data_IF_281470316596
#
_entry.id   IF_281470316596
#
_cell.length_a   1.000
_cell.length_b   1.000
_cell.length_c   1.000
_cell.angle_alpha   90.00
_cell.angle_beta   90.00
_cell.angle_gamma   90.00
#
_symmetry.space_group_name_H-M   'P 1'
#
loop_
_entity.id
_entity.type
_entity.pdbx_description
1 polymer ?
#
# COMPACT_ATOMS: atom_id res chain seq x y z
N UNK A 1 8.12 -10.12 -12.15
CA UNK A 1 7.82 -9.40 -11.72
C UNK A 1 7.52 -8.89 -10.45
N UNK A 2 8.06 -9.10 -9.35
CA UNK A 2 7.30 -9.48 -7.82
C UNK A 2 7.09 -7.64 -7.63
N UNK A 3 5.65 -7.65 -7.32
CA UNK A 3 5.26 -6.16 -7.13
C UNK A 3 5.20 -6.22 -5.45
N UNK A 4 5.46 -5.30 -4.89
CA UNK A 4 5.37 -5.50 -3.59
C UNK A 4 4.49 -3.79 -2.61
N UNK A 5 4.27 -3.88 -2.12
CA UNK A 5 4.01 -2.82 -1.05
C UNK A 5 4.40 -2.98 0.56
N UNK A 6 4.91 -2.07 1.05
CA UNK A 6 5.65 -1.85 1.94
C UNK A 6 4.81 -0.53 2.96
N UNK A 7 4.14 -0.49 3.60
CA UNK A 7 3.98 0.79 4.63
C UNK A 7 4.84 0.84 5.88
N UNK A 8 5.14 1.95 6.23
CA UNK A 8 6.12 2.76 7.42
C UNK A 8 5.17 3.41 8.35
N UNK A 9 4.87 2.97 9.04
CA UNK A 9 4.68 4.23 10.34
C UNK A 9 5.78 4.46 11.48
N UNK A 10 5.56 5.94 12.13
CA UNK A 10 6.06 6.04 13.05
C UNK A 10 5.37 5.51 14.61
N UNK A 11 4.29 5.23 14.93
CA UNK A 11 3.35 4.78 15.83
C UNK A 11 2.94 3.70 15.52
N UNK A 12 3.21 2.77 16.77
CA UNK A 12 3.13 1.40 16.78
C UNK A 12 1.64 1.11 16.94
N UNK A 13 1.62 0.32 16.08
CA UNK A 13 0.21 -0.16 15.70
C UNK A 13 -1.48 0.75 14.92
N UNK A 14 -0.73 1.59 14.45
CA UNK A 14 -0.96 2.87 13.15
C UNK A 14 -1.63 1.77 12.01
N UNK A 15 -0.17 0.88 11.41
CA UNK A 15 -0.63 -0.34 10.05
C UNK A 15 -1.58 -1.19 10.47
N UNK A 16 -1.33 -1.43 11.84
CA UNK A 16 -2.49 -2.62 12.19
C UNK A 16 -3.84 -2.37 12.27
N UNK A 17 -3.62 -1.25 12.62
CA UNK A 17 -5.38 -0.53 12.55
C UNK A 17 -5.62 -0.34 11.27
N UNK A 18 -5.03 0.26 10.25
CA UNK A 18 -5.43 0.28 9.28
C UNK A 18 -5.48 -0.63 8.12
N UNK A 19 -4.59 -1.79 8.78
CA UNK A 19 -4.69 -3.08 7.83
C UNK A 19 -6.46 -4.16 7.94
N UNK A 20 -6.98 -3.49 9.42
CA UNK A 20 -8.01 -4.17 10.05
C UNK A 20 -8.77 -3.92 9.42
N UNK A 21 -8.59 -2.33 9.45
CA UNK A 21 -10.36 -2.20 8.56
C UNK A 21 -10.09 -2.45 7.20
N UNK A 22 -8.89 -2.14 6.02
CA UNK A 22 -9.26 -2.34 4.89
C UNK A 22 -9.29 -3.92 4.85
N UNK A 23 -8.56 -4.99 5.08
CA UNK A 23 -8.75 -6.68 5.15
C UNK A 23 -10.50 -6.82 5.79
N UNK A 24 -11.01 -5.95 6.49
CA UNK A 24 -12.53 -6.72 7.71
C UNK A 24 -11.92 -7.75 8.24
N UNK A 25 -10.59 -7.45 8.88
CA UNK A 25 -9.79 -9.11 9.66
C UNK A 25 -9.33 -8.27 10.76
N UNK A 26 -9.55 -9.23 11.57
CA UNK A 26 -8.21 -8.74 13.16
C UNK A 26 -6.34 -9.51 12.81
N UNK A 27 -5.65 -8.48 12.11
CA UNK A 27 -4.31 -8.91 12.36
C UNK A 27 -3.52 -8.38 13.72
N UNK A 28 -2.98 -9.59 14.12
CA UNK A 28 -2.48 -9.37 15.34
C UNK A 28 -1.07 -9.06 14.83
N UNK A 29 -0.87 -8.29 14.20
CA UNK A 29 0.74 -7.92 13.76
C UNK A 29 1.34 -7.24 15.40
N UNK A 30 2.20 -7.87 15.80
CA UNK A 30 2.97 -7.92 16.34
C UNK A 30 4.48 -6.12 16.54
N UNK A 31 3.47 -5.39 16.63
CA UNK A 31 4.24 -4.41 17.28
C UNK A 31 5.13 -3.22 16.18
N UNK A 32 4.62 -3.87 14.85
CA UNK A 32 5.85 -4.03 13.65
C UNK A 32 5.22 -2.19 13.59
N UNK A 33 6.53 -1.43 13.12
CA UNK A 33 6.13 -0.02 12.42
C UNK A 33 6.45 -0.49 11.03
N UNK A 34 6.61 -1.37 10.18
CA UNK A 34 6.56 -1.56 8.94
C UNK A 34 6.04 -3.03 8.51
N UNK A 35 5.72 -2.86 7.45
CA UNK A 35 4.74 -4.08 6.96
C UNK A 35 4.83 -4.16 5.28
N UNK A 36 5.40 -5.00 5.38
CA UNK A 36 5.62 -5.40 3.59
C UNK A 36 4.28 -6.92 2.89
N UNK A 37 3.48 -6.70 2.07
CA UNK A 37 3.08 -7.78 1.38
C UNK A 37 3.79 -8.01 -0.39
N UNK A 38 3.61 -8.73 -0.87
CA UNK A 38 3.75 -9.31 -2.39
C UNK A 38 2.54 -9.39 -2.81
N UNK A 39 2.32 -9.33 -4.08
CA UNK A 39 0.77 -8.99 -4.43
C UNK A 39 1.51 -9.61 -6.41
N UNK A 40 0.81 -10.99 -6.49
CA UNK A 40 1.11 -11.57 -7.77
C UNK A 40 0.38 -10.77 -8.91
N UNK A 41 -0.85 -10.39 -8.81
CA UNK A 41 -1.05 -9.16 -9.52
C UNK A 41 -1.13 -7.95 -8.89
N UNK A 42 -0.28 -7.02 -10.41
CA UNK A 42 -0.08 -6.18 -9.95
C UNK A 42 -1.30 -4.77 -9.36
N UNK A 43 -2.15 -5.50 -10.12
CA UNK A 43 -4.06 -5.00 -10.36
C UNK A 43 -3.91 -4.32 -8.72
N UNK A 44 -4.12 -5.50 -8.06
CA UNK A 44 -4.75 -5.85 -6.58
C UNK A 44 -3.90 -4.84 -6.15
N UNK A 45 -2.77 -3.75 -6.45
CA UNK A 45 -1.99 -2.49 -5.21
C UNK A 45 -2.90 -1.34 -5.78
N UNK A 46 -3.91 -1.48 -6.49
CA UNK A 46 -4.87 -0.16 -6.83
C UNK A 46 -5.60 -0.04 -5.57
N UNK A 47 -6.81 -1.08 -5.80
CA UNK A 47 -7.10 -0.84 -4.22
C UNK A 47 -6.81 -0.46 -2.62
N UNK A 48 -5.34 -0.80 -2.39
CA UNK A 48 -4.74 -0.49 -0.92
C UNK A 48 -4.15 0.99 -1.52
N UNK A 49 -4.00 1.45 -2.62
CA UNK A 49 -3.82 2.62 -2.76
C UNK A 49 -4.57 3.61 -3.18
N UNK A 50 -5.91 3.08 -3.17
CA UNK A 50 -7.12 4.06 -3.37
C UNK A 50 -7.13 4.10 -1.78
N UNK A 51 -7.55 2.80 -1.28
CA UNK A 51 -7.73 2.80 0.39
C UNK A 51 -6.92 3.95 1.29
N UNK A 52 -5.58 3.44 0.60
CA UNK A 52 -4.31 4.51 1.41
C UNK A 52 -5.20 5.73 1.46
N UNK A 53 -4.71 6.80 0.26
CA UNK A 53 -5.28 8.31 -0.07
C UNK A 53 -6.62 8.34 0.87
N UNK A 54 -7.45 8.12 0.49
CA UNK A 54 -8.75 8.17 0.91
C UNK A 54 -8.83 8.51 2.51
N UNK A 55 -7.85 8.04 2.59
CA UNK A 55 -7.51 7.88 4.90
C UNK A 55 -5.87 8.07 4.99
N UNK A 56 -5.33 8.97 4.03
CA UNK A 56 -3.84 9.13 4.52
C UNK A 56 -4.02 10.61 5.47
N UNK A 57 -5.04 11.33 5.58
CA UNK A 57 -5.04 12.09 6.95
C UNK A 57 -5.94 11.40 8.03
N UNK A 58 -6.19 10.44 8.29
CA UNK A 58 -6.55 9.73 9.29
C UNK A 58 -5.83 8.85 10.38
N UNK A 59 -4.61 8.19 9.30
CA UNK A 59 -3.51 7.64 9.60
C UNK A 59 -2.35 8.06 9.47
N UNK A 60 -1.37 7.83 10.12
CA UNK A 60 0.14 8.35 10.37
C UNK A 60 0.79 6.96 9.82
N UNK A 61 0.73 6.88 8.24
CA UNK A 61 1.25 6.08 7.86
C UNK A 61 1.83 6.34 5.93
N UNK A 62 3.33 6.05 5.61
CA UNK A 62 3.46 6.39 4.27
C UNK A 62 3.41 4.77 3.85
N UNK A 63 3.05 4.90 2.50
CA UNK A 63 3.16 4.02 1.53
C UNK A 63 4.35 4.07 0.56
N UNK A 64 5.72 2.71 0.44
CA UNK A 64 6.10 2.83 -0.63
C UNK A 64 5.36 1.38 -1.99
N UNK A 65 5.63 1.21 -3.10
CA UNK A 65 5.36 0.74 -3.43
C UNK A 65 6.68 0.22 -4.71
N UNK A 66 6.80 -1.58 -4.87
CA UNK A 66 8.18 -1.40 -5.99
C UNK A 66 7.14 -2.45 -6.86
N UNK A 67 6.98 -2.45 -8.65
CA UNK A 67 6.68 -2.51 -9.46
C UNK A 67 7.51 -3.14 -10.30
N UNK A 68 8.94 -3.24 -10.58
CA UNK A 68 9.54 -4.14 -10.34
C UNK A 68 11.10 -4.13 -9.81
N UNK A 69 11.96 -4.83 -10.15
CA UNK A 69 12.90 -5.23 -9.09
C UNK A 69 14.07 -3.67 -9.17
N UNK A 70 14.29 -3.02 -7.95
CA UNK A 70 15.23 -1.95 -7.51
C UNK A 70 14.83 -0.76 -7.80
N UNK A 71 13.20 -1.14 -7.96
CA UNK A 71 12.16 0.62 -8.37
C UNK A 71 11.65 0.36 -6.97
N UNK A 72 11.79 1.80 -6.42
CA UNK A 72 10.61 2.02 -5.05
C UNK A 72 10.10 3.26 -5.44
N UNK A 73 8.94 3.24 -5.66
CA UNK A 73 8.01 4.51 -5.60
C UNK A 73 7.23 5.00 -4.10
N UNK A 74 7.62 6.21 -3.46
CA UNK A 74 6.79 6.71 -2.63
C UNK A 74 5.44 7.23 -3.23
N UNK A 75 3.96 6.45 -2.38
CA UNK A 75 2.73 7.05 -3.16
C UNK A 75 2.28 8.13 -1.94
N UNK A 76 2.06 9.39 -2.92
CA UNK A 76 1.59 10.23 -2.35
C UNK A 76 -0.22 10.66 -2.87
N UNK A 77 -0.54 12.10 -2.47
CA UNK A 77 -1.78 12.26 -2.98
C UNK A 77 -2.04 13.22 -4.34
N UNK A 78 -0.25 13.69 -5.16
CA UNK A 78 -0.54 13.66 -6.21
C UNK A 78 0.22 12.97 -7.05
N UNK A 79 0.35 11.59 -6.66
CA UNK A 79 0.99 10.66 -7.44
C UNK A 79 0.02 9.72 -7.25
N UNK A 80 -0.62 9.17 -6.43
CA UNK A 80 -1.36 8.40 -6.57
C UNK A 80 -2.26 7.66 -7.82
N UNK A 81 -3.29 8.39 -8.14
CA UNK A 81 -4.06 8.54 -9.50
C UNK A 81 -3.00 8.69 -10.80
N UNK A 82 -2.17 8.87 -11.19
CA UNK A 82 -1.04 8.57 -11.92
C UNK A 82 -0.53 6.56 -11.89
N UNK A 83 -0.08 5.97 -11.06
CA UNK A 83 -0.04 5.21 -10.30
C UNK A 83 -0.94 4.34 -10.83
N UNK A 84 -2.32 4.06 -10.26
CA UNK A 84 -3.36 3.48 -10.05
C UNK A 84 -3.68 2.95 -11.97
N UNK A 85 -3.61 4.68 -12.52
CA UNK A 85 -3.86 4.90 -13.88
C UNK A 85 -2.84 3.99 -14.76
N UNK A 86 -1.61 3.77 -14.62
CA UNK A 86 -0.59 3.27 -14.77
C UNK A 86 -0.75 1.60 -14.52
N UNK A 87 -1.13 1.14 -13.58
CA UNK A 87 -1.34 -0.47 -13.37
C UNK A 87 -2.49 -0.88 -14.30
N UNK A 88 -3.58 -0.04 -14.63
CA UNK A 88 -4.51 -0.75 -15.37
C UNK A 88 -3.77 -0.54 -16.72
N UNK A 89 -2.95 0.27 -17.04
CA UNK A 89 -3.20 0.48 -18.96
C UNK A 89 -2.19 -0.70 -19.07
N UNK A 90 -0.73 -0.50 -17.98
CA UNK A 90 0.19 -1.46 -17.95
C UNK A 90 -0.36 -3.45 -17.62
N UNK A 91 -1.17 -3.78 -17.15
CA UNK A 91 -1.83 -5.00 -16.33
C UNK A 91 -3.10 -5.12 -16.92
N UNK A 92 -3.49 -5.42 -18.50
CA UNK A 92 -4.36 -5.77 -18.96
C UNK A 92 -5.13 -7.12 -18.13
N UNK A 93 -6.74 -7.08 -17.74
CA UNK A 93 -7.36 -8.36 -17.28
C UNK A 93 -7.20 -9.74 -18.44
#
# INVERSE_FOLDING_TARGET
MQTKVNLYSMKKGEINHFLNLFYEKTFSLEDSLTWEKEYKNPIELADIIGSFIDNNDKFQINMWISLDEGLLINVTDDNADSIIRYLYERFPY
#
